data_IF_829939360318
#
_entry.id   IF_829939360318
#
_cell.length_a   1.000
_cell.length_b   1.000
_cell.length_c   1.000
_cell.angle_alpha   90.00
_cell.angle_beta   90.00
_cell.angle_gamma   90.00
#
_symmetry.space_group_name_H-M   'P 1'
#
loop_
_entity.id
_entity.type
_entity.pdbx_description
1 polymer ?
#
# COMPACT_ATOMS: atom_id res chain seq x y z
N UNK A 1 -10.67 7.42 -2.55
CA UNK A 1 -11.72 8.13 -3.21
C UNK A 1 -10.67 9.46 -3.70
N UNK A 2 -10.82 9.36 -5.10
CA UNK A 2 -10.01 10.19 -6.02
C UNK A 2 -11.13 11.11 -6.90
N UNK A 3 -10.60 12.16 -7.46
CA UNK A 3 -11.63 13.60 -8.05
C UNK A 3 -10.91 13.81 -8.92
N UNK A 4 -10.44 13.20 -10.34
CA UNK A 4 -9.55 13.68 -11.08
C UNK A 4 -10.34 14.35 -12.18
N UNK A 5 -9.96 15.60 -13.02
CA UNK A 5 -10.27 15.99 -14.04
C UNK A 5 -10.85 14.71 -15.28
N UNK A 6 -12.12 15.21 -15.61
CA UNK A 6 -12.66 14.49 -16.80
C UNK A 6 -11.96 14.54 -18.32
N UNK A 7 -11.27 12.67 -18.07
CA UNK A 7 -10.65 12.30 -19.38
C UNK A 7 -9.08 12.30 -19.10
N UNK A 8 -8.55 12.77 -18.15
CA UNK A 8 -7.56 13.08 -18.02
C UNK A 8 -6.81 11.32 -16.79
N UNK A 9 -5.87 10.67 -17.83
CA UNK A 9 -5.10 9.38 -17.28
C UNK A 9 -4.56 9.81 -15.91
N UNK A 10 -4.87 8.98 -15.43
CA UNK A 10 -3.92 9.01 -13.90
C UNK A 10 -3.43 7.74 -13.16
N UNK A 11 -2.60 7.42 -12.87
CA UNK A 11 -1.88 6.85 -11.78
C UNK A 11 -1.90 6.92 -10.13
N UNK A 12 -2.17 5.88 -9.68
CA UNK A 12 -1.96 5.99 -8.21
C UNK A 12 -0.61 4.64 -8.23
N UNK A 13 0.43 5.14 -6.88
CA UNK A 13 1.10 4.28 -6.40
C UNK A 13 1.64 4.72 -5.17
N UNK A 14 2.23 4.48 -4.19
CA UNK A 14 2.42 4.11 -3.26
C UNK A 14 3.49 3.71 -2.28
N UNK A 15 4.04 4.96 -1.09
CA UNK A 15 5.23 4.50 -0.65
C UNK A 15 5.50 2.87 -0.33
N UNK A 16 6.80 2.35 -0.10
CA UNK A 16 7.25 1.11 0.92
C UNK A 16 6.37 1.26 2.63
N UNK A 17 5.96 2.28 3.06
CA UNK A 17 5.64 2.68 4.28
C UNK A 17 6.86 3.14 5.13
N UNK A 18 6.35 3.78 6.24
CA UNK A 18 7.38 4.48 7.03
C UNK A 18 8.90 3.32 7.41
N UNK A 19 8.05 2.01 7.76
CA UNK A 19 9.20 1.12 8.63
C UNK A 19 9.19 -0.28 7.55
N UNK A 20 9.59 0.30 6.45
CA UNK A 20 9.92 -0.87 5.42
C UNK A 20 11.33 -1.36 5.56
N UNK A 21 11.63 -2.86 5.03
CA UNK A 21 13.11 -3.48 4.86
C UNK A 21 13.29 -3.78 3.24
N UNK A 22 13.86 -2.95 2.68
CA UNK A 22 14.53 -3.38 1.50
C UNK A 22 12.64 -3.63 0.61
N UNK A 23 12.36 -4.05 -0.03
CA UNK A 23 11.06 -4.20 -0.80
C UNK A 23 9.76 -4.74 -0.04
N UNK A 24 10.19 -4.99 1.40
CA UNK A 24 8.57 -5.73 2.09
C UNK A 24 8.52 -4.47 3.12
N UNK A 25 7.25 -4.44 2.83
CA UNK A 25 6.40 -3.56 3.88
C UNK A 25 6.37 -4.02 6.02
N UNK A 26 6.20 -3.34 6.35
CA UNK A 26 6.52 -3.70 7.64
C UNK A 26 5.50 -3.03 8.71
N UNK A 27 4.86 -3.27 9.60
CA UNK A 27 4.41 -2.27 11.04
C UNK A 27 5.68 -2.55 12.14
N UNK A 28 5.82 -1.57 12.43
CA UNK A 28 6.62 -1.96 14.29
C UNK A 28 5.30 -1.64 15.33
N UNK A 29 5.85 -2.14 16.37
CA UNK A 29 5.12 -2.09 17.22
C UNK A 29 5.09 -0.96 17.93
N UNK A 30 3.71 -0.65 18.41
CA UNK A 30 3.65 0.35 19.14
C UNK A 30 4.26 0.90 20.36
N UNK A 31 4.64 0.19 21.51
CA UNK A 31 5.46 0.37 22.27
C UNK A 31 6.47 -0.38 22.37
N UNK A 32 7.45 -0.90 21.26
CA UNK A 32 8.84 -2.03 21.22
C UNK A 32 9.28 -1.61 19.61
N UNK A 33 10.48 -0.81 20.39
CA UNK A 33 11.49 -0.68 18.39
C UNK A 33 11.96 -2.33 18.23
N UNK A 34 12.06 -1.62 17.24
CA UNK A 34 12.73 -3.45 16.31
C UNK A 34 12.32 -4.16 15.94
N UNK A 35 10.64 -4.42 16.65
CA UNK A 35 9.90 -5.56 16.41
C UNK A 35 8.38 -4.75 15.32
N UNK A 36 8.72 -6.13 14.53
CA UNK A 36 8.23 -5.90 13.34
C UNK A 36 7.46 -6.99 12.88
N UNK A 37 6.45 -6.50 12.52
CA UNK A 37 5.04 -7.70 11.41
C UNK A 37 5.11 -7.05 9.77
N UNK A 38 5.58 -8.09 9.05
CA UNK A 38 5.30 -7.55 7.70
C UNK A 38 4.50 -7.85 6.95
N UNK A 39 4.01 -7.02 6.04
CA UNK A 39 2.52 -7.21 5.15
C UNK A 39 3.22 -6.41 3.70
N UNK A 40 1.92 -6.62 2.68
CA UNK A 40 1.82 -6.55 1.92
C UNK A 40 0.53 -5.98 1.24
N UNK A 41 0.44 -4.91 0.34
CA UNK A 41 -0.80 -4.00 -0.38
C UNK A 41 -0.96 -4.86 -1.73
N UNK A 42 -1.97 -5.27 -2.28
CA UNK A 42 -1.68 -5.93 -3.76
C UNK A 42 -2.69 -4.87 -4.59
N UNK A 43 -3.15 -4.66 -5.65
CA UNK A 43 -4.01 -4.23 -6.67
C UNK A 43 -4.89 -5.37 -6.90
N UNK A 44 -4.79 -6.23 -6.66
CA UNK A 44 -6.21 -7.22 -6.68
C UNK A 44 -6.32 -8.39 -5.41
N UNK A 45 -7.69 -8.80 -4.88
CA UNK A 45 -8.31 -10.01 -4.03
C UNK A 45 -7.36 -11.00 -4.13
N UNK A 46 -6.75 -11.47 -5.47
CA UNK A 46 -6.20 -12.69 -5.31
C UNK A 46 -4.55 -12.43 -4.83
N UNK A 47 -4.25 -11.43 -4.63
CA UNK A 47 -2.78 -10.99 -4.14
C UNK A 47 -1.95 -11.27 -4.86
N UNK A 48 -1.44 -11.33 -6.35
CA UNK A 48 -0.63 -11.54 -7.42
C UNK A 48 0.21 -10.70 -7.22
N UNK A 49 -0.01 -9.60 -7.28
CA UNK A 49 0.36 -7.98 -7.93
C UNK A 49 0.53 -7.25 -6.88
N UNK A 50 2.05 -7.19 -5.71
CA UNK A 50 2.20 -6.21 -5.12
C UNK A 50 2.14 -4.68 -5.96
N UNK A 51 1.32 -4.23 -5.28
CA UNK A 51 1.55 -2.34 -5.39
C UNK A 51 2.74 -1.37 -5.21
N UNK A 52 3.09 -1.15 -6.19
CA UNK A 52 4.76 -0.68 -6.77
C UNK A 52 4.34 0.62 -5.95
N UNK A 53 6.03 0.97 -5.41
CA UNK A 53 6.01 2.03 -5.32
C UNK A 53 6.67 3.59 -6.04
N UNK A 54 6.95 3.37 -7.75
CA UNK A 54 7.45 3.90 -8.11
C UNK A 54 6.11 4.14 -9.41
N UNK A 55 5.69 5.49 -10.10
CA UNK A 55 4.97 5.94 -11.05
C UNK A 55 5.62 4.57 -12.35
N UNK A 56 4.53 3.74 -13.14
CA UNK A 56 4.33 3.10 -13.86
C UNK A 56 4.91 1.40 -13.66
N UNK A 57 5.08 1.12 -12.59
CA UNK A 57 5.63 0.01 -12.19
C UNK A 57 4.53 -0.20 -11.30
N UNK A 58 4.24 -1.65 -11.36
CA UNK A 58 2.62 -2.20 -10.55
C UNK A 58 1.45 -0.78 -9.90
N UNK A 59 1.43 -0.09 -10.57
CA UNK A 59 0.54 1.18 -9.86
C UNK A 59 -1.16 0.84 -11.04
N UNK A 60 -2.28 1.45 -10.02
CA UNK A 60 -3.13 1.41 -10.71
C UNK A 60 -3.13 2.59 -11.51
N UNK A 61 -3.68 2.17 -12.72
CA UNK A 61 -4.10 3.42 -13.53
C UNK A 61 -5.74 3.43 -13.71
N UNK A 62 -5.84 4.80 -14.15
CA UNK A 62 -7.55 5.02 -14.22
C UNK A 62 -7.10 6.15 -15.38
N UNK A 63 -8.39 6.63 -15.71
CA UNK A 63 -9.07 8.05 -16.37
C UNK A 63 -9.85 8.33 -15.66
N UNK A 64 -9.85 9.64 -15.40
CA UNK A 64 -10.76 10.63 -14.59
C UNK A 64 -11.83 10.60 -15.09
N UNK A 65 -13.28 10.71 -14.15
CA UNK A 65 -14.31 10.92 -15.17
C UNK A 65 -15.36 12.23 -14.56
N UNK A 66 -14.21 13.37 -13.86
CA UNK A 66 -14.73 14.48 -13.27
C UNK A 66 -15.67 13.72 -11.91
N UNK A 67 -15.66 12.83 -11.84
CA UNK A 67 -16.50 12.46 -10.16
C UNK A 67 -15.57 11.39 -9.28
N UNK A 68 -16.07 11.17 -8.26
CA UNK A 68 -15.52 10.53 -7.50
C UNK A 68 -15.15 9.20 -7.58
N UNK A 69 -14.09 8.45 -7.51
CA UNK A 69 -13.48 7.37 -7.95
C UNK A 69 -12.89 6.87 -6.79
N UNK A 70 -13.71 5.56 -6.77
CA UNK A 70 -13.08 4.42 -5.26
C UNK A 70 -11.75 3.40 -6.07
N UNK A 71 -11.17 3.37 -5.65
CA UNK A 71 -9.67 2.56 -5.56
C UNK A 71 -9.93 1.33 -4.52
N UNK A 72 -9.56 0.01 -4.91
CA UNK A 72 -9.75 -0.92 -3.70
C UNK A 72 -8.41 -1.10 -3.72
N UNK A 73 -7.69 -1.92 -1.98
CA UNK A 73 -6.29 -1.86 -1.67
C UNK A 73 -6.91 -3.35 -1.11
N UNK A 74 -5.77 -3.61 -1.46
CA UNK A 74 -6.24 -5.71 -0.73
C UNK A 74 -4.93 -5.31 0.29
N UNK A 75 -4.80 -5.91 1.49
CA UNK A 75 -3.97 -5.91 2.32
C UNK A 75 -3.76 -7.34 3.04
N UNK A 76 -2.63 -7.79 2.81
CA UNK A 76 -1.96 -9.26 3.31
C UNK A 76 -0.72 -9.38 4.09
N UNK A 77 -1.69 -9.99 5.73
CA UNK A 77 0.28 -10.49 5.99
C UNK A 77 0.32 -11.28 5.95
N UNK A 78 1.53 -11.92 5.81
CA UNK A 78 1.82 -13.69 5.39
C UNK A 78 1.87 -14.20 6.64
N UNK A 79 1.16 -15.85 6.57
CA UNK A 79 1.49 -16.64 7.34
C UNK A 79 2.70 -16.39 8.11
N UNK A 80 2.90 -17.30 9.10
CA UNK A 80 4.61 -17.89 9.98
C UNK A 80 4.56 -16.87 10.05
N UNK A 81 4.39 -15.88 10.56
CA UNK A 81 5.07 -14.47 11.81
C UNK A 81 4.71 -14.55 13.09
N UNK A 82 5.78 -14.81 14.03
CA UNK A 82 5.50 -14.79 15.36
C UNK A 82 6.38 -13.83 15.54
N UNK A 83 5.75 -12.90 16.21
CA UNK A 83 5.87 -11.51 16.55
C UNK A 83 6.67 -12.00 18.46
N UNK A 84 7.36 -11.37 18.70
CA UNK A 84 8.01 -12.09 19.88
C UNK A 84 7.36 -11.56 21.18
N UNK A 85 6.14 -10.44 20.87
CA UNK A 85 5.34 -10.05 21.73
C UNK A 85 3.90 -9.75 21.10
N UNK A 86 2.91 -9.70 22.14
CA UNK A 86 1.23 -9.22 22.03
C UNK A 86 1.16 -8.05 21.77
N UNK A 87 0.59 -7.36 20.93
CA UNK A 87 0.66 -5.35 21.37
C UNK A 87 0.18 -5.41 19.18
N UNK A 88 -0.08 -4.31 19.27
CA UNK A 88 -0.30 -3.56 18.11
C UNK A 88 1.01 -3.13 17.02
N UNK A 89 0.77 -3.24 16.17
CA UNK A 89 1.47 -2.80 15.30
C UNK A 89 0.82 -1.77 13.87
N UNK A 90 1.58 -0.91 13.81
CA UNK A 90 1.30 -0.14 12.59
C UNK A 90 2.21 0.48 11.91
N UNK A 91 1.99 0.92 10.87
CA UNK A 91 2.90 1.78 9.76
C UNK A 91 2.30 2.59 8.87
N UNK A 92 2.72 3.82 8.77
CA UNK A 92 2.22 4.91 7.61
C UNK A 92 2.35 4.45 6.11
N UNK A 93 1.61 4.09 4.99
CA UNK A 93 1.56 4.47 3.72
C UNK A 93 1.48 5.19 3.15
N UNK A 94 2.20 6.45 1.98
CA UNK A 94 2.30 7.40 1.71
C UNK A 94 1.37 7.29 0.24
N UNK A 95 0.14 7.58 -0.39
CA UNK A 95 -0.10 7.65 -1.79
C UNK A 95 0.04 8.37 -2.30
N UNK A 96 0.77 8.45 -3.65
CA UNK A 96 0.78 8.98 -4.54
C UNK A 96 -0.40 9.40 -5.61
N UNK A 97 -0.79 10.33 -5.86
CA UNK A 97 -1.50 10.24 -7.23
C UNK A 97 -0.99 11.63 -8.58
N UNK A 98 -0.99 10.50 -9.56
CA UNK A 98 -0.52 11.13 -10.64
C UNK A 98 -1.01 11.65 -12.05
N UNK A 99 -0.88 12.51 -12.61
CA UNK A 99 -1.54 12.79 -14.32
C UNK A 99 -0.01 13.52 -15.05
#
# INVERSE_FOLDING_TARGET
>A
MVTCTQSEDYRVYMSQGQNHSMLSRRMEHDTQSDVFLEYDIYLEEEHTTRWGSEFGINDHSGTGTGESQTITIYGLIPLGQTPSNVGNFADTVVVYLEW
#
